data_IF_420298038957
#
_entry.id   IF_420298038957
#
_cell.length_a   1.000
_cell.length_b   1.000
_cell.length_c   1.000
_cell.angle_alpha   90.00
_cell.angle_beta   90.00
_cell.angle_gamma   90.00
#
_symmetry.space_group_name_H-M   'P 1'
#
loop_
_entity.id
_entity.type
_entity.pdbx_description
1 polymer ?
#
# COMPACT_ATOMS: atom_id res chain seq x y z
N UNK A 1 29.02 3.46 -10.02
CA UNK A 1 28.71 3.53 -11.25
C UNK A 1 27.30 2.25 -11.23
N UNK A 2 27.78 1.15 -10.18
CA UNK A 2 25.79 0.15 -10.23
C UNK A 2 24.43 1.10 -9.22
N UNK A 3 25.26 2.01 -8.53
CA UNK A 3 24.06 2.57 -7.48
C UNK A 3 23.25 3.82 -7.55
N UNK A 4 23.52 4.52 -9.21
CA UNK A 4 22.62 5.63 -9.52
C UNK A 4 21.45 5.04 -10.48
N UNK A 5 21.09 3.93 -10.72
CA UNK A 5 19.80 3.56 -11.16
C UNK A 5 18.74 2.56 -10.19
N UNK A 6 17.85 2.67 -10.89
CA UNK A 6 16.66 1.44 -9.77
C UNK A 6 17.20 0.25 -10.68
N UNK A 7 17.17 -1.07 -9.22
CA UNK A 7 17.65 -2.03 -10.02
C UNK A 7 16.75 -3.12 -9.61
N UNK A 8 16.14 -3.55 -10.47
CA UNK A 8 14.96 -4.22 -10.62
C UNK A 8 15.01 -5.96 -10.20
N UNK A 9 14.90 -6.82 -9.45
CA UNK A 9 15.28 -8.40 -9.01
C UNK A 9 14.18 -9.28 -8.55
N UNK A 10 14.29 -10.09 -8.15
CA UNK A 10 13.50 -11.31 -7.39
C UNK A 10 13.94 -11.91 -6.16
N UNK A 11 13.47 -11.49 -5.11
CA UNK A 11 13.82 -12.07 -3.93
C UNK A 11 12.75 -13.12 -3.51
N UNK A 12 13.34 -14.54 -3.41
CA UNK A 12 12.42 -15.80 -2.47
C UNK A 12 11.84 -15.38 -1.09
N UNK A 13 10.88 -15.65 -0.93
CA UNK A 13 10.34 -14.81 0.35
C UNK A 13 9.64 -16.34 0.73
N UNK A 14 9.32 -17.18 0.17
CA UNK A 14 8.75 -18.81 0.87
C UNK A 14 9.27 -20.07 -0.58
N UNK A 15 8.82 -21.06 -0.09
CA UNK A 15 9.02 -22.19 -1.23
C UNK A 15 8.49 -21.84 -2.29
N UNK A 16 8.84 -21.90 -3.53
CA UNK A 16 8.64 -21.73 -5.13
C UNK A 16 7.74 -20.19 -4.96
N UNK A 17 7.89 -19.21 -3.85
CA UNK A 17 7.33 -17.75 -4.00
C UNK A 17 8.47 -16.79 -4.16
N UNK A 18 8.53 -16.01 -4.97
CA UNK A 18 9.59 -15.05 -5.82
C UNK A 18 8.64 -13.92 -5.87
N UNK A 19 9.27 -12.94 -4.75
CA UNK A 19 8.26 -11.76 -5.14
C UNK A 19 9.44 -10.54 -5.90
N UNK A 20 8.99 -9.97 -6.80
CA UNK A 20 9.70 -8.63 -7.52
C UNK A 20 9.89 -7.15 -6.74
N UNK A 21 11.01 -6.93 -7.07
CA UNK A 21 11.02 -5.51 -5.71
C UNK A 21 11.91 -4.64 -7.14
N UNK A 22 11.44 -3.59 -6.71
CA UNK A 22 12.51 -1.97 -7.34
C UNK A 22 13.74 -1.45 -6.12
N UNK A 23 14.53 -1.45 -6.19
CA UNK A 23 15.56 -0.86 -5.23
C UNK A 23 16.27 -0.12 -5.54
N UNK A 24 16.65 1.14 -4.72
CA UNK A 24 17.93 1.77 -5.39
C UNK A 24 18.05 2.35 -3.77
N UNK A 25 19.51 2.82 -3.95
CA UNK A 25 19.88 3.79 -2.94
C UNK A 25 20.50 2.50 -1.63
N UNK A 26 21.24 3.05 -0.28
CA UNK A 26 22.24 2.71 0.48
C UNK A 26 21.19 3.08 1.99
N UNK A 27 21.60 2.28 3.10
CA UNK A 27 21.41 3.56 4.34
C UNK A 27 20.37 2.71 4.79
N UNK A 28 19.60 3.33 6.30
CA UNK A 28 18.07 2.70 6.31
C UNK A 28 17.12 2.36 5.42
N UNK A 29 16.37 1.25 5.69
CA UNK A 29 15.19 0.70 4.79
C UNK A 29 14.33 1.83 4.95
N UNK A 30 13.76 2.11 3.69
CA UNK A 30 11.91 2.23 3.27
C UNK A 30 11.55 1.56 2.79
N UNK A 31 10.75 0.70 3.01
CA UNK A 31 10.13 -0.53 2.09
C UNK A 31 8.41 0.01 1.63
N UNK A 32 8.18 0.17 0.47
CA UNK A 32 7.01 0.61 -0.25
C UNK A 32 6.24 -0.54 -0.51
N UNK A 33 4.64 -0.48 -0.09
CA UNK A 33 4.07 -1.87 -0.33
C UNK A 33 2.85 -1.24 -1.14
N UNK A 34 2.77 -1.37 -2.61
CA UNK A 34 1.14 -0.51 -3.08
C UNK A 34 -0.14 -1.34 -3.24
N UNK A 35 -0.72 -0.44 -3.14
CA UNK A 35 -1.97 -1.01 -3.32
C UNK A 35 -2.73 -2.15 -3.76
N UNK A 36 -3.76 -2.54 -4.05
CA UNK A 36 -4.52 -3.74 -4.99
C UNK A 36 -4.38 -3.51 -6.52
N UNK A 37 -3.90 -4.35 -7.15
CA UNK A 37 -3.41 -4.92 -8.51
C UNK A 37 -2.17 -4.34 -8.66
N UNK A 38 -1.38 -3.10 -7.94
CA UNK A 38 -0.35 -2.41 -8.61
C UNK A 38 0.81 -3.27 -7.93
N UNK A 39 1.95 -2.23 -8.77
CA UNK A 39 2.72 -2.76 -8.59
C UNK A 39 3.91 -2.04 -7.95
N UNK A 40 5.36 -1.99 -7.04
CA UNK A 40 6.02 -1.36 -6.86
C UNK A 40 6.46 0.21 -7.10
N UNK A 41 6.50 -0.11 -9.19
CA UNK A 41 6.82 0.58 -10.28
C UNK A 41 5.98 2.49 -9.58
N UNK A 42 4.66 2.08 -9.11
CA UNK A 42 4.12 3.28 -8.61
C UNK A 42 4.52 4.62 -8.08
N UNK A 43 6.05 3.66 -7.18
CA UNK A 43 6.80 4.62 -6.59
C UNK A 43 7.73 4.83 -6.95
N UNK A 44 8.24 4.83 -8.40
CA UNK A 44 9.70 5.09 -9.14
C UNK A 44 9.87 6.85 -8.41
N UNK A 45 8.90 7.20 -8.38
CA UNK A 45 8.96 8.92 -7.47
C UNK A 45 9.73 8.94 -6.42
N UNK A 46 9.37 7.76 -5.45
CA UNK A 46 9.79 8.15 -3.97
C UNK A 46 11.46 7.60 -4.00
N UNK A 47 11.03 6.59 -4.85
CA UNK A 47 12.97 5.43 -5.21
C UNK A 47 13.92 6.20 -5.47
N UNK A 48 13.50 7.37 -6.70
CA UNK A 48 14.10 8.48 -7.21
C UNK A 48 14.55 9.73 -5.88
N UNK A 49 14.21 9.59 -5.29
CA UNK A 49 14.17 11.16 -4.28
C UNK A 49 14.99 10.78 -2.86
N UNK A 50 14.45 9.44 -2.40
CA UNK A 50 14.99 8.89 -1.13
C UNK A 50 16.39 8.36 -1.13
N UNK A 51 16.68 7.62 -2.27
CA UNK A 51 17.60 7.09 -2.60
C UNK A 51 19.11 7.38 -2.11
N UNK A 52 19.15 8.98 -2.37
CA UNK A 52 20.27 9.59 -1.77
C UNK A 52 20.58 9.30 -0.14
N UNK A 53 19.68 8.75 0.39
CA UNK A 53 20.07 9.13 1.78
C UNK A 53 19.44 7.51 2.66
N UNK A 54 18.49 7.01 1.76
CA UNK A 54 17.84 5.72 2.57
C UNK A 54 18.40 4.49 1.01
N UNK A 55 18.26 3.31 1.67
CA UNK A 55 18.10 2.03 0.83
C UNK A 55 16.59 2.06 0.65
N UNK A 56 15.72 2.23 -0.47
CA UNK A 56 14.32 2.59 -1.01
C UNK A 56 14.34 1.00 -1.55
N UNK A 57 13.10 0.58 -1.42
CA UNK A 57 12.59 -0.91 -1.88
C UNK A 57 11.45 -0.59 -2.15
N UNK A 58 10.91 -0.85 -3.36
CA UNK A 58 9.14 -0.86 -3.60
C UNK A 58 8.87 -2.31 -4.57
N UNK A 59 8.23 -2.91 -3.48
CA UNK A 59 7.75 -4.53 -3.94
C UNK A 59 6.52 -4.46 -4.32
N UNK A 60 6.21 -6.14 -5.31
CA UNK A 60 5.16 -5.94 -5.52
C UNK A 60 4.72 -7.02 -4.94
N UNK A 61 3.37 -7.24 -3.98
CA UNK A 61 2.63 -8.17 -3.42
C UNK A 61 2.78 -9.48 -4.30
N UNK A 62 2.93 -10.96 -3.58
CA UNK A 62 2.30 -12.13 -4.39
C UNK A 62 1.10 -11.68 -5.29
N UNK A 63 0.95 -12.02 -6.15
CA UNK A 63 -0.05 -11.78 -7.12
C UNK A 63 -0.02 -10.96 -7.78
N UNK A 64 0.28 -9.61 -7.31
CA UNK A 64 0.99 -8.24 -8.57
C UNK A 64 2.00 -8.73 -8.96
N UNK A 65 1.95 -7.48 -9.43
CA UNK A 65 2.81 -6.59 -10.89
C UNK A 65 3.92 -7.78 -11.41
N UNK A 66 5.38 -7.87 -11.16
CA UNK A 66 5.88 -9.62 -11.61
C UNK A 66 6.18 -10.61 -10.49
N UNK A 67 5.50 -9.94 -9.70
CA UNK A 67 5.90 -11.39 -8.73
C UNK A 67 5.11 -12.73 -8.89
N UNK A 68 5.40 -13.97 -7.99
CA UNK A 68 4.70 -15.06 -8.71
C UNK A 68 3.26 -15.11 -8.22
N UNK A 69 2.87 -15.85 -9.39
CA UNK A 69 0.79 -15.29 -9.31
C UNK A 69 0.87 -17.09 -9.33
N UNK A 70 0.26 -17.46 -7.82
CA UNK A 70 -0.30 -18.43 -7.54
C UNK A 70 -1.55 -18.44 -7.04
N UNK A 71 -1.72 -19.82 -6.91
CA UNK A 71 -3.64 -20.15 -7.17
C UNK A 71 -3.83 -19.98 -5.68
N UNK A 72 -2.90 -20.21 -4.60
CA UNK A 72 -3.25 -20.45 -3.06
C UNK A 72 -2.60 -18.42 -2.73
N UNK A 73 -2.96 -18.43 -1.13
CA UNK A 73 -2.35 -17.42 -0.36
C UNK A 73 -2.64 -15.83 -1.10
N UNK A 74 -3.55 -15.69 -2.08
CA UNK A 74 -4.00 -14.29 -2.14
C UNK A 74 -4.78 -13.71 -1.23
N UNK A 75 -3.90 -13.59 -0.21
CA UNK A 75 -4.72 -13.22 1.22
C UNK A 75 -3.72 -11.87 2.16
N UNK A 76 -4.63 -11.28 2.43
CA UNK A 76 -3.33 -10.21 3.29
C UNK A 76 -2.54 -10.94 4.75
N UNK A 77 -3.35 -12.27 5.39
CA UNK A 77 -2.26 -12.80 6.36
C UNK A 77 -0.84 -13.66 5.43
N UNK A 78 -0.99 -13.92 4.87
CA UNK A 78 0.14 -14.71 3.49
C UNK A 78 0.89 -13.57 3.12
N UNK A 79 0.36 -12.55 2.63
CA UNK A 79 0.76 -11.19 2.32
C UNK A 79 2.28 -10.96 3.06
N UNK A 80 1.52 -10.99 4.48
CA UNK A 80 2.40 -10.35 6.14
C UNK A 80 3.29 -11.09 6.24
N UNK A 81 3.15 -12.58 5.96
CA UNK A 81 3.85 -13.49 5.81
C UNK A 81 5.62 -13.44 5.18
N UNK A 82 4.93 -12.59 3.58
CA UNK A 82 5.75 -12.85 3.02
C UNK A 82 6.56 -11.28 2.53
N UNK A 83 6.31 -10.45 3.04
CA UNK A 83 7.04 -9.04 3.77
C UNK A 83 8.10 -9.36 5.42
N UNK A 84 7.37 -10.22 6.07
CA UNK A 84 8.15 -11.16 6.88
C UNK A 84 9.55 -12.07 6.19
N UNK A 85 9.51 -12.57 5.39
CA UNK A 85 10.36 -13.32 4.13
C UNK A 85 11.25 -12.45 3.59
N UNK A 86 10.40 -11.14 2.90
CA UNK A 86 11.29 -10.46 2.28
C UNK A 86 12.13 -9.53 3.47
N UNK A 87 11.94 -9.61 3.91
CA UNK A 87 12.71 -8.94 5.43
C UNK A 87 13.78 -9.57 6.13
N UNK A 88 13.69 -10.57 6.00
CA UNK A 88 14.29 -11.34 6.49
C UNK A 88 15.71 -12.15 5.41
N UNK A 89 15.26 -12.09 4.18
CA UNK A 89 15.85 -12.68 2.68
C UNK A 89 16.61 -11.53 2.26
N UNK A 90 16.78 -9.87 3.04
CA UNK A 90 16.89 -9.13 2.72
C UNK A 90 17.83 -8.74 3.93
N UNK A 91 17.69 -9.47 4.95
CA UNK A 91 18.34 -9.14 6.21
C UNK A 91 18.05 -7.40 6.86
N UNK A 92 16.81 -7.12 6.28
CA UNK A 92 16.72 -5.91 7.00
C UNK A 92 16.07 -5.58 8.45
N UNK A 93 16.89 -4.27 9.10
CA UNK A 93 16.59 -3.73 10.24
C UNK A 93 16.08 -2.32 10.51
N UNK A 94 15.73 -1.71 11.11
CA UNK A 94 15.55 -0.35 11.53
C UNK A 94 14.67 0.03 10.26
N UNK A 95 13.59 -0.76 10.09
CA UNK A 95 12.68 -0.31 8.41
C UNK A 95 11.23 0.78 9.03
N UNK A 96 11.32 1.77 7.73
CA UNK A 96 10.15 2.40 8.17
C UNK A 96 9.26 1.45 6.66
N UNK A 97 7.84 1.03 7.29
CA UNK A 97 6.97 0.19 6.54
C UNK A 97 5.87 1.09 5.87
N UNK A 98 5.91 1.30 4.54
CA UNK A 98 5.47 2.31 4.04
C UNK A 98 4.05 1.71 3.06
N UNK A 99 2.77 1.51 3.22
CA UNK A 99 1.71 0.95 2.86
C UNK A 99 0.59 1.64 1.76
N UNK A 100 0.71 1.92 0.96
CA UNK A 100 -0.76 2.60 -0.10
C UNK A 100 -1.88 1.71 0.16
N UNK A 101 -3.05 2.58 0.44
CA UNK A 101 -4.71 1.08 -0.01
C UNK A 101 -4.10 -0.16 0.57
N UNK A 102 -4.52 -0.37 -0.06
CA UNK A 102 -4.79 -2.38 0.28
C UNK A 102 -3.30 -2.85 0.99
N UNK A 103 -1.70 -2.23 0.63
CA UNK A 103 -0.84 -2.31 1.24
C UNK A 103 -0.58 -1.92 2.71
N UNK A 104 -1.58 -1.49 3.34
CA UNK A 104 -1.28 -1.03 4.60
C UNK A 104 -2.10 -2.41 5.37
N UNK A 105 -2.50 -3.10 4.50
CA UNK A 105 -3.11 -4.63 5.11
C UNK A 105 -2.28 -5.02 5.36
N UNK A 106 -1.05 -5.44 4.37
CA UNK A 106 0.05 -5.88 4.03
C UNK A 106 0.90 -5.56 5.66
N UNK A 107 0.99 -4.15 5.68
CA UNK A 107 1.79 -3.69 6.82
C UNK A 107 0.80 -4.10 8.35
N UNK A 108 -0.26 -4.18 8.11
CA UNK A 108 -0.77 -4.49 9.89
C UNK A 108 -1.01 -5.70 9.93
N UNK A 109 -1.16 -6.83 8.79
CA UNK A 109 -1.07 -8.15 8.85
C UNK A 109 0.65 -8.56 9.53
N UNK A 110 1.73 -8.10 8.82
CA UNK A 110 2.75 -8.44 9.30
C UNK A 110 3.11 -7.47 10.37
N UNK A 111 2.76 -6.78 11.17
CA UNK A 111 2.79 -6.06 12.50
C UNK A 111 2.46 -7.32 13.47
N UNK A 112 0.93 -7.85 12.89
CA UNK A 112 -0.12 -8.92 13.89
C UNK A 112 0.79 -9.73 13.84
N UNK A 113 1.90 -10.37 13.10
CA UNK A 113 2.15 -11.86 13.33
C UNK A 113 3.49 -12.09 13.59
N UNK A 114 4.52 -10.85 13.42
CA UNK A 114 5.86 -10.77 13.72
C UNK A 114 6.15 -9.76 14.54
N UNK A 115 5.16 -8.86 15.20
CA UNK A 115 5.46 -7.68 15.66
C UNK A 115 6.44 -6.71 15.03
N UNK A 116 7.14 -5.84 15.98
CA UNK A 116 7.63 -4.41 15.64
C UNK A 116 8.96 -4.60 15.69
N UNK A 117 9.94 -5.43 16.25
CA UNK A 117 11.12 -5.10 16.38
C UNK A 117 12.35 -5.18 15.35
N UNK A 118 11.82 -5.15 14.25
CA UNK A 118 12.66 -4.76 13.23
C UNK A 118 11.83 -3.26 12.56
N UNK A 119 10.98 -2.66 12.82
CA UNK A 119 10.60 -1.51 12.38
C UNK A 119 10.96 -0.27 13.42
N UNK A 120 11.16 1.00 12.48
CA UNK A 120 11.57 2.15 13.49
C UNK A 120 10.13 2.97 13.35
N UNK A 121 9.36 2.87 12.05
CA UNK A 121 8.40 3.43 12.29
C UNK A 121 7.04 2.64 11.15
N UNK A 122 5.98 3.44 10.87
CA UNK A 122 5.22 2.82 9.96
C UNK A 122 4.46 4.19 10.08
N UNK A 123 4.30 4.12 7.96
CA UNK A 123 3.38 5.05 7.05
C UNK A 123 2.57 4.35 6.51
N UNK A 124 1.24 4.88 6.51
CA UNK A 124 -0.10 4.15 6.57
C UNK A 124 -0.16 5.56 4.84
N UNK A 125 -1.08 5.05 3.93
CA UNK A 125 -1.27 5.90 2.83
C UNK A 125 -3.02 5.54 2.24
N UNK A 126 -3.99 6.08 3.02
CA UNK A 126 -5.30 6.36 2.55
C UNK A 126 -5.63 5.14 2.77
N UNK A 127 -6.01 3.97 3.86
CA UNK A 127 -6.86 3.04 4.07
C UNK A 127 -6.93 2.78 5.19
N UNK A 128 -8.82 3.21 5.43
CA UNK A 128 -9.08 2.35 6.93
C UNK A 128 -8.77 0.73 7.46
N UNK A 129 -8.29 0.62 8.69
CA UNK A 129 -7.77 -0.67 9.17
C UNK A 129 -9.10 -1.70 9.39
N UNK A 130 -9.91 -1.32 9.38
CA UNK A 130 -11.44 -1.51 9.15
C UNK A 130 -11.96 -1.07 8.09
N UNK A 131 -11.97 -1.91 7.13
CA UNK A 131 -13.10 -1.63 5.32
C UNK A 131 -14.33 -1.64 5.68
N UNK A 132 -14.29 -2.32 6.22
CA UNK A 132 -16.32 -2.76 6.70
C UNK A 132 -16.71 -2.43 7.64
N UNK A 133 -18.08 -1.54 8.13
CA UNK A 133 -18.63 -1.63 9.22
C UNK A 133 -19.94 -1.50 9.05
N UNK A 134 -20.68 -1.52 9.90
CA UNK A 134 -21.78 -1.30 10.08
C UNK A 134 -22.40 0.24 10.77
N UNK A 135 -21.35 0.70 11.13
CA UNK A 135 -21.58 1.99 12.17
C UNK A 135 -21.24 2.95 10.82
N UNK A 136 -21.95 3.96 10.14
CA UNK A 136 -22.19 4.52 9.51
C UNK A 136 -20.88 6.14 9.75
N UNK A 137 -20.53 6.10 11.08
CA UNK A 137 -20.06 7.43 11.53
C UNK A 137 -18.52 6.61 11.25
N UNK A 138 -17.37 5.67 11.36
CA UNK A 138 -16.86 4.72 10.82
C UNK A 138 -16.45 5.21 9.38
N UNK A 139 -14.59 5.25 9.27
CA UNK A 139 -13.99 5.42 8.04
C UNK A 139 -14.14 3.63 7.52
N UNK A 140 -14.97 3.83 6.36
CA UNK A 140 -14.93 2.60 5.90
C UNK A 140 -15.06 2.72 4.10
N UNK A 141 -14.28 1.40 3.32
CA UNK A 141 -14.58 1.69 1.71
C UNK A 141 -15.88 1.36 1.48
N UNK A 142 -16.75 1.46 1.89
CA UNK A 142 -18.08 1.12 1.33
C UNK A 142 -19.02 0.49 2.34
N UNK A 143 -20.38 0.20 1.68
CA UNK A 143 -21.65 -0.52 2.23
C UNK A 143 -21.02 -2.19 1.71
N UNK A 144 -21.73 -3.36 2.23
CA UNK A 144 -21.54 -4.32 2.42
C UNK A 144 -22.24 -4.84 1.05
N UNK A 145 -23.27 -4.16 0.47
CA UNK A 145 -24.28 -4.72 -0.79
C UNK A 145 -23.06 -3.32 -1.97
N UNK A 146 -22.66 -2.35 -1.59
CA UNK A 146 -21.98 -1.79 -2.97
C UNK A 146 -20.13 -2.76 -3.15
N UNK A 147 -19.63 -3.09 -1.71
CA UNK A 147 -18.53 -4.10 -2.00
C UNK A 147 -18.72 -5.45 -2.45
N UNK A 148 -20.14 -6.41 -2.25
CA UNK A 148 -20.44 -7.51 -2.58
C UNK A 148 -20.63 -7.32 -5.11
N UNK A 149 -21.54 -6.28 -4.68
CA UNK A 149 -21.60 -5.86 -6.28
C UNK A 149 -20.13 -6.01 -7.32
N UNK A 150 -19.44 -5.07 -6.66
CA UNK A 150 -17.87 -5.12 -7.10
C UNK A 150 -17.45 -6.38 -7.19
N UNK A 151 -17.22 -7.24 -6.17
CA UNK A 151 -16.80 -8.72 -5.92
C UNK A 151 -17.44 -9.30 -7.07
N UNK A 152 -19.11 -9.38 -7.19
CA UNK A 152 -19.51 -10.28 -7.50
C UNK A 152 -20.03 -9.61 -9.51
N UNK A 153 -19.97 -8.74 -9.91
CA UNK A 153 -20.59 -8.08 -10.81
C UNK A 153 -19.60 -7.94 -11.63
N UNK A 154 -18.40 -7.24 -10.90
CA UNK A 154 -17.48 -6.44 -11.72
C UNK A 154 -16.32 -7.16 -11.89
N UNK A 155 -15.57 -7.40 -10.73
CA UNK A 155 -14.12 -7.98 -10.82
C UNK A 155 -14.09 -9.46 -10.96
N UNK A 156 -14.89 -9.75 -12.04
CA UNK A 156 -15.55 -11.04 -12.87
C UNK A 156 -14.43 -11.49 -14.08
N UNK A 157 -13.91 -10.09 -14.49
CA UNK A 157 -13.04 -10.57 -16.00
C UNK A 157 -11.78 -9.78 -15.67
N UNK A 158 -11.04 -9.57 -16.84
CA UNK A 158 -10.03 -8.98 -16.79
C UNK A 158 -10.26 -7.50 -17.36
N UNK A 159 -11.34 -7.50 -18.51
CA UNK A 159 -12.18 -6.16 -18.59
C UNK A 159 -13.01 -5.50 -17.42
N UNK A 160 -13.29 -5.95 -16.64
CA UNK A 160 -14.32 -5.92 -15.89
C UNK A 160 -13.41 -4.70 -14.28
N UNK A 161 -12.27 -5.81 -14.04
CA UNK A 161 -10.76 -5.19 -13.27
C UNK A 161 -10.73 -4.14 -14.27
N UNK A 162 -10.17 -3.60 -15.24
CA UNK A 162 -9.98 -2.45 -16.05
C UNK A 162 -10.61 -1.28 -16.32
N UNK A 163 -12.01 -1.64 -16.15
CA UNK A 163 -12.79 -0.76 -16.10
C UNK A 163 -13.14 -0.08 -14.74
N UNK A 164 -13.24 -0.89 -13.97
CA UNK A 164 -12.92 -1.06 -12.66
C UNK A 164 -12.39 0.16 -12.41
N UNK A 165 -10.55 0.20 -12.49
CA UNK A 165 -9.26 0.76 -12.34
C UNK A 165 -9.59 2.13 -13.12
N UNK A 166 -10.00 2.04 -13.99
CA UNK A 166 -10.23 3.57 -15.00
C UNK A 166 -11.01 4.41 -14.33
N UNK A 167 -12.34 3.69 -14.09
CA UNK A 167 -13.34 4.41 -13.33
C UNK A 167 -12.65 4.99 -11.87
N UNK A 168 -11.89 4.17 -11.20
CA UNK A 168 -11.30 4.19 -10.00
C UNK A 168 -10.33 5.42 -9.90
N UNK A 169 -9.58 5.46 -11.05
CA UNK A 169 -8.77 6.42 -11.17
C UNK A 169 -8.69 7.76 -11.85
N UNK A 170 -9.63 7.89 -12.37
CA UNK A 170 -10.26 9.22 -12.99
C UNK A 170 -11.34 9.66 -11.67
N UNK A 171 -11.78 9.06 -10.88
CA UNK A 171 -12.72 9.39 -10.32
C UNK A 171 -12.29 9.75 -8.48
N UNK A 172 -10.72 8.77 -8.67
CA UNK A 172 -10.64 8.96 -6.87
C UNK A 172 -9.31 8.74 -6.49
N UNK A 173 -8.34 8.36 -7.56
CA UNK A 173 -7.49 8.32 -6.97
C UNK A 173 -6.28 9.52 -7.42
N UNK A 174 -6.69 10.29 -8.76
CA UNK A 174 -5.92 11.66 -9.43
C UNK A 174 -7.40 12.88 -9.65
N UNK A 175 -6.77 13.93 -8.76
CA UNK A 175 -8.08 14.81 -8.72
C UNK A 175 -7.77 15.79 -10.05
N UNK A 176 -6.69 15.84 -10.45
CA UNK A 176 -6.39 16.63 -11.88
C UNK A 176 -6.82 15.69 -12.83
N UNK A 177 -7.37 16.82 -14.01
CA UNK A 177 -8.23 15.80 -14.96
C UNK A 177 -6.76 15.26 -15.87
N UNK A 178 -6.59 13.74 -16.14
CA UNK A 178 -5.74 12.89 -16.29
C UNK A 178 -5.71 13.15 -17.98
N UNK A 179 -4.30 12.78 -18.67
CA UNK A 179 -4.20 12.59 -20.12
C UNK A 179 -4.81 11.26 -20.18
N UNK A 180 -4.59 10.88 -21.53
CA UNK A 180 -4.94 9.55 -22.07
C UNK A 180 -3.53 8.28 -22.04
N UNK A 181 -2.27 8.61 -21.84
CA UNK A 181 -1.18 8.09 -21.78
C UNK A 181 -0.72 8.06 -20.24
N UNK A 182 -1.38 9.12 -19.45
CA UNK A 182 -1.14 8.99 -17.88
C UNK A 182 -2.05 7.77 -17.17
N UNK A 183 -3.64 7.76 -17.87
CA UNK A 183 -4.49 6.70 -17.68
C UNK A 183 -3.80 5.01 -18.02
N UNK A 184 -3.32 5.55 -19.23
CA UNK A 184 -2.72 3.78 -19.92
C UNK A 184 -1.65 3.80 -18.99
N UNK A 185 -0.78 4.17 -18.43
CA UNK A 185 0.31 4.04 -17.47
C UNK A 185 -0.11 3.74 -16.37
N UNK A 186 -0.64 3.94 -15.27
CA UNK A 186 -1.73 3.56 -14.42
C UNK A 186 -2.11 2.12 -14.59
N UNK A 187 -3.10 1.78 -16.21
CA UNK A 187 -3.42 0.76 -16.22
C UNK A 187 -2.57 -0.32 -16.60
N UNK A 188 -1.74 -0.13 -17.34
CA UNK A 188 -0.69 -1.20 -17.52
C UNK A 188 0.35 -1.74 -16.29
N UNK A 189 0.27 -0.72 -15.08
CA UNK A 189 1.42 -1.17 -14.18
C UNK A 189 0.02 -2.03 -13.22
N UNK A 190 -1.10 -1.81 -13.05
CA UNK A 190 -2.03 -2.38 -12.19
C UNK A 190 -2.51 -3.63 -13.27
N UNK A 191 -2.26 -3.97 -14.91
CA UNK A 191 -2.74 -5.13 -15.38
C UNK A 191 -1.98 -6.28 -15.62
N UNK A 192 -1.18 -6.38 -14.53
CA UNK A 192 -0.25 -7.45 -14.22
C UNK A 192 -0.85 -8.21 -13.54
N UNK A 193 -1.81 -7.80 -12.60
CA UNK A 193 -2.67 -8.86 -11.89
C UNK A 193 -3.94 -9.49 -12.55
N UNK A 194 -3.88 -10.92 -12.24
CA UNK A 194 -4.86 -11.75 -12.95
C UNK A 194 -6.23 -11.21 -11.96
N UNK A 195 -6.93 -11.22 -13.06
CA UNK A 195 -8.87 -10.18 -12.12
C UNK A 195 -9.13 -11.53 -11.14
N UNK A 196 -8.85 -12.71 -11.12
CA UNK A 196 -9.28 -13.52 -10.25
C UNK A 196 -8.35 -13.48 -8.47
N UNK A 197 -7.28 -13.14 -8.84
CA UNK A 197 -6.14 -13.16 -7.90
C UNK A 197 -6.48 -11.31 -7.12
N UNK A 198 -7.25 -10.48 -8.17
CA UNK A 198 -7.66 -9.00 -7.82
C UNK A 198 -8.69 -9.15 -7.03
N UNK A 199 -9.77 -10.21 -7.40
CA UNK A 199 -11.05 -10.54 -7.06
C UNK A 199 -10.86 -10.94 -4.89
N UNK A 200 -10.11 -12.20 -5.12
CA UNK A 200 -9.21 -13.03 -4.02
C UNK A 200 -9.18 -11.70 -2.76
N UNK A 201 -7.88 -10.78 -3.17
CA UNK A 201 -7.27 -9.97 -2.60
C UNK A 201 -8.65 -8.70 -2.01
N UNK A 202 -9.40 -8.18 -3.35
CA UNK A 202 -10.34 -7.46 -2.79
C UNK A 202 -11.51 -8.17 -1.65
N UNK A 203 -12.09 -9.31 -1.85
CA UNK A 203 -12.87 -9.88 -0.86
C UNK A 203 -11.97 -10.23 0.64
N UNK A 204 -10.93 -10.28 0.45
CA UNK A 204 -10.10 -10.81 1.63
C UNK A 204 -9.70 -9.05 2.46
N UNK A 205 -9.63 -7.91 1.48
CA UNK A 205 -9.50 -6.93 2.20
C UNK A 205 -11.14 -6.59 2.63
N UNK A 206 -11.91 -6.59 2.09
CA UNK A 206 -13.57 -6.28 2.97
C UNK A 206 -13.69 -6.30 3.89
N UNK A 207 -13.27 -7.63 4.34
CA UNK A 207 -13.52 -8.79 5.62
C UNK A 207 -12.61 -8.46 6.70
N UNK A 208 -11.03 -7.37 5.76
CA UNK A 208 -10.06 -7.82 6.98
C UNK A 208 -10.07 -6.46 8.57
N UNK A 209 -9.69 -7.05 9.51
CA UNK A 209 -10.07 -6.15 10.44
C UNK A 209 -8.87 -6.11 11.31
N UNK A 210 -8.13 -4.88 11.22
CA UNK A 210 -6.29 -4.72 11.51
C UNK A 210 -6.44 -3.24 12.76
N UNK A 211 -7.88 -3.39 13.30
CA UNK A 211 -8.49 -1.85 13.79
C UNK A 211 -7.30 -1.83 15.37
N UNK A 212 -7.16 -2.86 16.51
CA UNK A 212 -6.49 -3.34 17.02
C UNK A 212 -4.90 -2.97 16.90
N UNK A 213 -4.90 -3.43 15.79
CA UNK A 213 -3.33 -3.50 15.60
C UNK A 213 -2.48 -1.98 15.08
N UNK A 214 -3.59 -1.72 14.81
CA UNK A 214 -3.60 -0.25 13.88
C UNK A 214 -3.24 0.97 15.36
N UNK A 215 -4.29 0.69 16.36
CA UNK A 215 -4.11 1.07 17.40
C UNK A 215 -2.98 1.11 18.10
N UNK A 216 -2.29 -0.49 18.37
CA UNK A 216 -1.26 -0.69 18.98
C UNK A 216 0.23 0.16 18.00
N UNK A 217 0.53 -0.11 16.80
CA UNK A 217 1.28 1.02 16.02
C UNK A 217 1.49 2.15 16.39
N UNK A 218 -0.35 3.16 16.12
CA UNK A 218 -0.07 4.36 16.49
C UNK A 218 0.69 4.38 18.25
N UNK A 219 -0.26 4.07 19.46
CA UNK A 219 0.24 4.11 20.38
C UNK A 219 1.59 3.36 20.86
N UNK A 220 2.63 2.92 20.19
CA UNK A 220 3.86 2.52 20.26
C UNK A 220 4.85 2.77 19.74
N UNK A 221 4.85 3.45 18.52
CA UNK A 221 5.89 3.88 17.57
C UNK A 221 5.45 4.52 17.01
N UNK A 222 6.19 5.55 16.21
CA UNK A 222 6.08 6.41 15.46
C UNK A 222 5.44 6.20 14.41
N UNK A 223 4.57 7.02 14.03
CA UNK A 223 3.72 6.65 13.08
C UNK A 223 2.62 7.79 11.93
N UNK A 224 3.12 7.74 10.96
CA UNK A 224 2.22 8.76 10.13
C UNK A 224 1.39 8.62 9.21
N UNK A 225 0.05 8.97 8.92
CA UNK A 225 -1.28 8.71 8.05
C UNK A 225 -1.41 9.96 7.32
N UNK A 226 -1.45 9.86 5.88
CA UNK A 226 -1.40 10.27 5.27
C UNK A 226 -3.14 10.06 4.29
N UNK A 227 -3.95 11.02 4.17
CA UNK A 227 -5.33 10.73 4.36
C UNK A 227 -5.84 12.00 2.99
N UNK A 228 -6.91 10.88 1.99
CA UNK A 228 -7.08 11.60 0.87
C UNK A 228 -8.41 12.57 1.14
N UNK A 229 -8.11 13.74 0.53
CA UNK A 229 -8.96 15.08 0.43
C UNK A 229 -10.10 14.67 0.86
N UNK A 230 -11.27 13.38 -0.13
CA UNK A 230 -12.38 13.39 -0.25
C UNK A 230 -12.60 12.54 1.12
N UNK A 231 -11.68 12.03 2.02
CA UNK A 231 -12.22 11.37 3.40
C UNK A 231 -12.28 12.39 4.31
N UNK A 232 -11.43 13.15 4.34
CA UNK A 232 -11.05 13.99 5.14
C UNK A 232 -12.19 14.34 6.36
N UNK A 233 -13.50 14.47 6.25
CA UNK A 233 -14.52 14.62 6.85
C UNK A 233 -15.00 13.54 7.90
N UNK A 234 -14.54 12.26 7.63
CA UNK A 234 -14.99 10.82 8.53
C UNK A 234 -13.52 10.06 8.62
N UNK A 235 -12.90 9.95 7.77
CA UNK A 235 -11.41 9.43 8.34
C UNK A 235 -10.71 10.59 9.72
N UNK A 236 -10.45 11.25 9.58
CA UNK A 236 -9.94 12.26 10.50
C UNK A 236 -10.29 12.18 11.83
N UNK A 237 -11.89 12.09 11.81
CA UNK A 237 -12.53 12.28 13.07
C UNK A 237 -12.30 10.81 13.75
N UNK A 238 -12.41 9.95 12.78
CA UNK A 238 -11.71 8.30 13.19
C UNK A 238 -10.47 7.77 13.80
N UNK A 239 -9.71 8.66 12.68
CA UNK A 239 -8.26 8.32 13.60
C UNK A 239 -8.17 8.98 14.85
N UNK A 240 -8.54 10.07 14.74
CA UNK A 240 -8.74 11.11 16.28
C UNK A 240 -8.84 10.43 17.57
N UNK A 241 -9.86 9.74 17.16
CA UNK A 241 -10.89 8.79 18.16
C UNK A 241 -10.60 7.51 18.20
N UNK A 242 -9.81 6.89 16.95
CA UNK A 242 -9.79 5.78 17.10
C UNK A 242 -8.39 4.94 17.30
N UNK A 243 -7.38 5.89 16.53
CA UNK A 243 -5.78 5.24 16.29
C UNK A 243 -5.02 6.57 16.95
N UNK A 244 -5.09 6.89 18.14
CA UNK A 244 -4.29 7.83 18.85
C UNK A 244 -2.99 7.41 18.78
N UNK A 245 -2.00 8.71 18.62
CA UNK A 245 -0.79 8.80 18.40
C UNK A 245 -0.51 8.48 16.71
N UNK A 246 -1.21 8.25 15.56
CA UNK A 246 -0.91 8.71 14.15
C UNK A 246 -1.12 10.09 14.13
N UNK A 247 -0.05 10.43 13.42
CA UNK A 247 0.69 11.91 13.23
C UNK A 247 -0.62 11.56 11.80
N UNK A 248 -0.93 12.81 11.14
CA UNK A 248 -1.90 12.54 9.96
C UNK A 248 -1.75 13.65 9.29
N UNK A 249 -1.85 13.18 7.77
CA UNK A 249 -1.65 14.77 7.01
C UNK A 249 -2.63 14.28 6.03
N UNK A 250 -3.62 15.65 5.54
CA UNK A 250 -4.61 15.15 4.66
C UNK A 250 -3.83 16.11 3.39
N UNK A 251 -4.24 15.55 1.96
CA UNK A 251 -3.51 15.94 0.68
C UNK A 251 -4.50 15.52 -0.22
N UNK A 252 -4.66 15.56 -1.54
CA UNK A 252 -4.60 15.07 -3.00
C UNK A 252 -5.80 14.36 -2.86
N UNK A 253 -5.54 13.23 -4.25
CA UNK A 253 -6.63 12.26 -4.54
C UNK A 253 -5.90 10.96 -3.56
N UNK A 254 -6.13 9.78 -3.88
CA UNK A 254 -5.87 8.34 -3.36
C UNK A 254 -4.29 8.08 -3.56
N UNK A 255 -3.85 8.70 -4.58
CA UNK A 255 -2.73 8.60 -5.43
C UNK A 255 -1.73 9.92 -5.41
N UNK A 256 -1.64 10.33 -4.35
CA UNK A 256 -1.35 12.13 -3.55
C UNK A 256 0.15 11.94 -3.74
N UNK A 257 0.90 10.49 -3.32
CA UNK A 257 2.59 10.50 -3.76
C UNK A 257 2.82 10.26 -4.82
N UNK A 258 2.18 10.36 -5.51
CA UNK A 258 2.23 10.22 -7.73
C UNK A 258 1.63 11.55 -8.19
N UNK A 259 0.58 11.88 -7.38
CA UNK A 259 0.15 13.59 -7.87
C UNK A 259 0.88 14.55 -7.91
N UNK A 260 1.04 14.36 -6.51
CA UNK A 260 1.99 15.60 -5.74
C UNK A 260 3.23 15.79 -5.07
N UNK A 261 4.05 14.36 -6.29
CA UNK A 261 5.20 13.91 -5.37
C UNK A 261 5.97 14.77 -4.25
N UNK A 262 6.31 15.91 -4.88
CA UNK A 262 7.49 16.90 -4.39
C UNK A 262 6.71 17.39 -2.54
N UNK A 263 5.59 17.99 -2.26
CA UNK A 263 5.12 17.53 -1.18
C UNK A 263 4.58 16.71 -0.81
N UNK A 264 4.35 15.51 -0.61
CA UNK A 264 4.24 14.81 -0.80
C UNK A 264 5.50 13.99 -0.16
N UNK A 265 6.40 13.81 -0.98
CA UNK A 265 8.46 13.94 -0.26
C UNK A 265 8.68 14.38 0.90
N UNK A 266 8.30 15.55 1.24
CA UNK A 266 8.71 16.64 2.07
C UNK A 266 7.76 15.76 3.36
N UNK A 267 6.76 15.75 3.42
CA UNK A 267 6.26 15.52 4.40
C UNK A 267 6.64 14.27 5.19
N UNK A 268 6.99 13.31 4.66
CA UNK A 268 7.71 12.01 4.71
C UNK A 268 9.16 12.21 4.85
N UNK A 269 10.01 13.05 4.40
CA UNK A 269 11.20 13.47 4.55
C UNK A 269 10.79 14.30 6.52
N UNK A 270 10.18 15.12 6.45
CA UNK A 270 9.73 15.52 7.96
C UNK A 270 9.53 14.57 8.66
N UNK A 271 8.85 13.86 8.75
CA UNK A 271 8.45 12.55 9.41
C UNK A 271 9.81 11.81 9.80
N UNK A 272 10.64 11.18 9.00
CA UNK A 272 11.71 10.36 8.37
C UNK A 272 13.07 10.83 9.69
N UNK A 273 12.87 12.52 9.44
CA UNK A 273 13.77 13.07 10.43
C UNK A 273 13.59 13.22 11.79
N UNK A 274 12.69 12.80 12.11
CA UNK A 274 12.65 12.77 13.74
C UNK A 274 12.26 11.41 14.21
N UNK A 275 12.87 10.69 13.00
CA UNK A 275 13.20 9.11 13.62
C UNK A 275 14.26 9.10 13.91
#
# INVERSE_FOLDING_TARGET
MAKDRIESKYVTVAPGVELHILEKGEGKPLVFIPGLTFSGEIFKNQLEYFSSEYRVIALDPRGQGYSAKTVDGNDYLTHGRDVAGLIDALGLKDIVLIGWSTGNLDTWSYVQQFGKDKLRGVVTIDMSPLPLSPDPKWWTEGTIEELSQVATQVLTSSEGCREFFSEYATGVMIQHKMKPDELEYLLDISGHTPYWICRQLFCDAVFSNYLEIAKDVGATMPSLMFIAEHWQDIAKPFVEAQLPGYNTYVMGGHLMFYEYPEKWNHVLEDFLNKL
#
